data_IF_599687822261
#
_entry.id   IF_599687822261
#
_cell.length_a   1.000
_cell.length_b   1.000
_cell.length_c   1.000
_cell.angle_alpha   90.00
_cell.angle_beta   90.00
_cell.angle_gamma   90.00
#
_symmetry.space_group_name_H-M   'P 1'
#
loop_
_entity.id
_entity.type
_entity.pdbx_description
1 polymer ?
#
# COMPACT_ATOMS: atom_id res chain seq x y z
N UNK A 1 11.95 -10.06 -1.53
CA UNK A 1 13.30 -9.57 -3.18
C UNK A 1 12.55 -9.50 -3.84
N UNK A 2 13.17 -8.48 -4.90
CA UNK A 2 11.96 -8.48 -6.46
C UNK A 2 12.63 -9.37 -7.64
N UNK A 3 11.46 -9.73 -7.90
CA UNK A 3 11.52 -10.18 -8.66
C UNK A 3 12.07 -9.91 -10.49
N UNK A 4 12.67 -10.62 -11.94
CA UNK A 4 12.98 -10.17 -12.49
C UNK A 4 12.58 -9.13 -13.20
N UNK A 5 10.77 -9.54 -13.25
CA UNK A 5 9.90 -8.32 -14.04
C UNK A 5 10.24 -6.90 -13.43
N UNK A 6 10.26 -7.07 -12.01
CA UNK A 6 9.98 -5.65 -11.04
C UNK A 6 11.45 -5.18 -11.08
N UNK A 7 12.81 -5.51 -11.41
CA UNK A 7 13.90 -5.15 -11.43
C UNK A 7 14.00 -4.19 -12.91
N UNK A 8 13.11 -5.34 -14.12
CA UNK A 8 13.18 -4.79 -15.43
C UNK A 8 12.36 -3.28 -15.60
N UNK A 9 11.16 -3.48 -15.02
CA UNK A 9 10.23 -2.44 -15.36
C UNK A 9 11.19 -1.38 -14.18
N UNK A 10 11.16 -1.40 -13.34
CA UNK A 10 12.47 -0.71 -12.03
C UNK A 10 13.24 0.74 -13.28
N UNK A 11 13.76 -0.11 -13.69
CA UNK A 11 15.14 0.31 -15.15
C UNK A 11 14.18 0.54 -16.09
N UNK A 12 13.11 0.72 -16.58
CA UNK A 12 12.37 1.10 -17.72
C UNK A 12 12.33 0.37 -18.88
N UNK A 13 12.59 -1.00 -18.86
CA UNK A 13 12.55 -1.86 -19.74
C UNK A 13 11.24 -2.44 -20.24
N UNK A 14 10.82 -2.37 -21.01
CA UNK A 14 9.73 -2.62 -21.66
C UNK A 14 9.56 -4.00 -22.22
N UNK A 15 9.34 -5.34 -21.15
CA UNK A 15 9.25 -6.36 -21.33
C UNK A 15 8.02 -7.16 -21.04
N UNK A 16 7.91 -8.27 -21.39
CA UNK A 16 6.08 -8.80 -21.20
C UNK A 16 6.71 -10.11 -20.30
N UNK A 17 6.29 -10.42 -19.62
CA UNK A 17 6.92 -12.21 -18.18
C UNK A 17 5.86 -12.93 -19.17
N UNK A 18 5.93 -14.03 -19.73
CA UNK A 18 4.88 -14.99 -19.98
C UNK A 18 4.64 -16.04 -19.24
N UNK A 19 6.28 -16.65 -18.68
CA UNK A 19 5.88 -17.25 -17.23
C UNK A 19 7.25 -17.33 -16.54
N UNK A 20 7.43 -17.57 -15.05
CA UNK A 20 8.65 -16.94 -13.95
C UNK A 20 9.74 -16.94 -14.91
N UNK A 21 10.33 -15.96 -15.32
CA UNK A 21 11.93 -16.37 -15.99
C UNK A 21 11.89 -15.76 -17.28
N UNK A 22 10.84 -16.19 -17.84
CA UNK A 22 10.54 -15.83 -19.25
C UNK A 22 10.03 -14.57 -19.68
N UNK A 23 10.72 -13.76 -21.03
CA UNK A 23 10.67 -12.74 -21.27
C UNK A 23 10.42 -12.09 -22.70
N UNK A 24 8.65 -11.57 -23.32
CA UNK A 24 9.06 -11.10 -24.58
C UNK A 24 9.42 -10.34 -24.44
N UNK A 25 10.78 -9.46 -25.12
CA UNK A 25 11.45 -8.63 -25.73
C UNK A 25 10.51 -7.69 -26.77
N UNK A 26 10.08 -8.43 -27.48
CA UNK A 26 9.64 -7.84 -29.25
C UNK A 26 9.37 -6.02 -29.14
N UNK A 27 8.34 -5.92 -27.76
CA UNK A 27 8.15 -4.48 -27.96
C UNK A 27 9.08 -3.56 -27.33
N UNK A 28 10.32 -3.79 -27.08
CA UNK A 28 11.14 -2.99 -26.65
C UNK A 28 12.61 -3.23 -28.20
N UNK A 29 12.87 -1.91 -28.00
CA UNK A 29 13.94 -0.99 -28.76
C UNK A 29 15.29 -2.30 -28.92
N UNK A 30 15.54 -2.45 -29.93
CA UNK A 30 16.74 -3.20 -29.83
C UNK A 30 17.84 -2.70 -29.13
N UNK A 31 18.30 -1.61 -29.16
CA UNK A 31 19.22 -1.29 -28.51
C UNK A 31 19.66 -0.97 -27.33
N UNK A 32 18.10 -1.02 -26.44
CA UNK A 32 17.66 -1.23 -24.80
C UNK A 32 18.00 -2.69 -24.75
N UNK A 33 17.53 -3.61 -26.18
CA UNK A 33 17.24 -5.28 -25.49
C UNK A 33 18.98 -5.66 -25.37
N UNK A 34 19.95 -5.46 -26.41
CA UNK A 34 21.10 -5.24 -26.03
C UNK A 34 22.24 -4.59 -25.00
N UNK A 35 21.61 -3.68 -24.60
CA UNK A 35 21.81 -2.76 -22.98
C UNK A 35 21.43 -3.98 -21.70
N UNK A 36 20.25 -4.46 -22.10
CA UNK A 36 20.22 -5.43 -21.01
C UNK A 36 20.40 -6.73 -20.82
N UNK A 37 20.60 -7.49 -21.94
CA UNK A 37 21.78 -8.50 -22.09
C UNK A 37 23.17 -8.24 -21.71
N UNK A 38 23.90 -6.92 -22.03
CA UNK A 38 25.27 -6.77 -21.59
C UNK A 38 25.10 -6.34 -19.59
N UNK A 39 23.93 -5.92 -19.46
CA UNK A 39 23.63 -6.05 -18.16
C UNK A 39 23.87 -7.32 -17.01
N UNK A 40 22.90 -8.17 -17.65
CA UNK A 40 22.50 -9.60 -16.94
C UNK A 40 24.46 -9.95 -17.22
N UNK A 41 25.08 -9.83 -18.30
CA UNK A 41 26.02 -10.58 -18.12
C UNK A 41 27.38 -9.82 -17.60
N UNK A 42 27.17 -8.61 -17.25
CA UNK A 42 27.97 -7.49 -15.89
C UNK A 42 27.45 -8.70 -14.43
N UNK A 43 26.18 -8.38 -14.42
CA UNK A 43 25.90 -9.35 -13.04
C UNK A 43 26.08 -10.30 -12.59
N UNK A 44 26.98 -11.21 -14.19
CA UNK A 44 27.27 -12.78 -14.37
C UNK A 44 26.01 -13.81 -14.03
N UNK A 45 24.78 -13.03 -14.84
CA UNK A 45 23.67 -13.60 -14.63
C UNK A 45 23.29 -14.28 -15.95
N UNK A 46 23.19 -16.12 -16.31
CA UNK A 46 23.07 -16.57 -17.13
C UNK A 46 21.67 -16.53 -17.40
N UNK A 47 21.43 -16.11 -18.56
CA UNK A 47 20.29 -16.66 -19.72
C UNK A 47 20.55 -17.18 -20.72
N UNK A 48 19.19 -17.60 -21.77
CA UNK A 48 19.41 -17.73 -23.22
C UNK A 48 18.51 -16.55 -23.59
N UNK A 49 19.12 -15.81 -24.92
CA UNK A 49 18.19 -15.16 -25.60
C UNK A 49 17.73 -15.62 -27.29
N UNK A 50 16.84 -16.07 -27.74
CA UNK A 50 16.39 -16.72 -29.17
C UNK A 50 14.58 -16.55 -29.37
N UNK A 51 15.08 -15.74 -30.55
CA UNK A 51 13.70 -15.09 -31.31
C UNK A 51 12.96 -14.18 -30.50
N UNK A 52 13.86 -13.50 -29.94
CA UNK A 52 13.37 -11.55 -29.01
C UNK A 52 12.77 -12.78 -27.47
N UNK A 53 12.88 -14.03 -27.38
CA UNK A 53 12.40 -14.61 -26.05
C UNK A 53 13.85 -14.48 -24.96
N UNK A 54 13.65 -13.80 -23.70
CA UNK A 54 14.78 -14.06 -22.83
C UNK A 54 14.22 -15.17 -22.23
N UNK A 55 14.80 -15.85 -21.47
CA UNK A 55 14.91 -16.93 -20.29
C UNK A 55 16.35 -16.89 -19.60
N UNK A 56 15.67 -16.55 -18.13
CA UNK A 56 17.15 -16.19 -17.14
C UNK A 56 16.81 -17.45 -15.97
N UNK A 57 17.99 -18.29 -16.14
CA UNK A 57 18.51 -19.69 -15.17
C UNK A 57 18.79 -19.69 -14.15
N UNK A 58 17.82 -18.75 -12.99
CA UNK A 58 18.77 -17.96 -12.15
C UNK A 58 17.36 -16.98 -11.12
N UNK A 59 17.44 -17.49 -9.87
CA UNK A 59 16.35 -16.49 -9.50
C UNK A 59 16.95 -15.30 -9.20
N UNK A 60 15.99 -14.05 -8.95
CA UNK A 60 16.13 -12.52 -9.17
C UNK A 60 17.59 -12.24 -8.05
N UNK A 61 18.36 -11.09 -8.28
CA UNK A 61 19.64 -11.02 -7.69
C UNK A 61 19.02 -9.80 -6.93
N UNK A 62 19.65 -9.65 -5.99
CA UNK A 62 19.61 -8.27 -5.38
C UNK A 62 19.54 -7.22 -5.85
N UNK A 63 18.91 -5.96 -5.77
CA UNK A 63 18.34 -4.89 -6.45
C UNK A 63 19.90 -3.83 -6.49
N UNK A 64 20.45 -3.80 -5.21
CA UNK A 64 22.26 -3.35 -5.52
C UNK A 64 23.01 -4.31 -6.62
N UNK A 65 22.32 -5.11 -6.88
CA UNK A 65 23.48 -5.68 -7.45
C UNK A 65 23.14 -5.53 -8.97
N UNK A 66 21.85 -5.77 -9.22
CA UNK A 66 21.55 -4.90 -10.50
C UNK A 66 21.70 -3.41 -10.80
N UNK A 67 21.32 -2.62 -9.65
CA UNK A 67 21.81 -1.00 -9.52
C UNK A 67 23.16 -1.28 -9.83
N UNK A 68 24.00 -1.89 -9.61
CA UNK A 68 25.80 -1.78 -9.87
C UNK A 68 25.86 -2.10 -11.60
N UNK A 69 24.97 -3.25 -11.88
CA UNK A 69 25.20 -3.52 -13.55
C UNK A 69 24.55 -2.88 -14.57
N UNK A 70 23.41 -2.11 -14.22
CA UNK A 70 23.24 -1.17 -15.00
C UNK A 70 23.55 0.04 -15.22
N UNK A 71 24.32 0.57 -13.81
CA UNK A 71 25.43 1.80 -14.05
C UNK A 71 26.08 2.00 -14.14
N UNK A 72 26.70 2.98 -14.67
CA UNK A 72 28.03 3.55 -15.46
C UNK A 72 28.22 4.85 -15.41
N UNK A 73 30.03 5.30 -15.08
CA UNK A 73 30.12 6.76 -15.37
C UNK A 73 29.36 7.29 -16.46
N UNK A 74 28.87 8.38 -16.63
CA UNK A 74 28.19 9.51 -17.63
C UNK A 74 26.87 8.83 -18.11
N UNK A 75 26.67 7.87 -17.40
CA UNK A 75 25.16 7.63 -17.64
C UNK A 75 24.15 9.04 -17.21
N UNK A 76 23.13 9.30 -18.09
CA UNK A 76 22.19 9.87 -17.72
C UNK A 76 22.32 11.38 -18.61
N UNK A 77 22.79 11.60 -19.61
CA UNK A 77 23.06 12.69 -20.51
C UNK A 77 22.01 12.75 -21.11
N UNK A 78 20.44 12.80 -20.60
CA UNK A 78 19.25 13.03 -21.21
C UNK A 78 18.58 14.21 -21.98
N UNK A 79 18.38 14.43 -23.03
CA UNK A 79 18.24 15.89 -23.68
C UNK A 79 17.01 15.53 -24.77
N UNK A 80 15.79 14.52 -24.56
CA UNK A 80 14.75 14.68 -25.72
C UNK A 80 14.07 15.22 -26.84
N UNK A 81 14.44 16.65 -26.73
CA UNK A 81 14.06 16.89 -28.19
C UNK A 81 14.01 16.25 -29.55
N UNK A 82 12.37 15.89 -29.67
CA UNK A 82 12.79 15.03 -31.47
C UNK A 82 12.46 13.39 -30.85
N UNK A 83 12.89 12.68 -29.78
CA UNK A 83 12.80 11.50 -30.02
C UNK A 83 11.59 10.86 -29.69
N UNK A 84 11.11 9.88 -30.12
CA UNK A 84 9.88 9.54 -29.73
C UNK A 84 10.17 8.57 -28.63
N UNK A 85 11.02 7.59 -28.27
CA UNK A 85 11.27 6.93 -27.27
C UNK A 85 13.04 7.28 -26.52
N UNK A 86 12.85 7.04 -25.00
CA UNK A 86 14.66 7.34 -25.09
C UNK A 86 15.16 6.10 -24.70
N UNK A 87 16.44 5.60 -25.31
CA UNK A 87 17.35 4.68 -24.99
C UNK A 87 17.59 4.59 -23.78
N UNK A 88 17.44 3.55 -22.30
CA UNK A 88 17.45 3.38 -21.51
C UNK A 88 18.91 3.80 -20.93
N UNK A 89 20.06 3.39 -21.30
CA UNK A 89 21.19 3.87 -20.88
C UNK A 89 21.74 5.89 -21.11
N UNK A 90 20.59 6.02 -22.09
CA UNK A 90 21.06 7.39 -21.99
C UNK A 90 20.22 8.31 -21.16
N UNK A 91 18.88 7.57 -20.11
CA UNK A 91 18.60 8.10 -18.70
C UNK A 91 19.30 8.04 -17.59
N UNK A 92 19.03 8.69 -16.74
CA UNK A 92 19.71 8.23 -15.35
C UNK A 92 19.27 7.10 -14.19
N UNK A 93 20.31 6.36 -13.66
CA UNK A 93 19.68 5.00 -13.61
C UNK A 93 18.92 4.90 -12.67
N UNK A 94 17.87 5.99 -11.85
CA UNK A 94 17.02 5.86 -10.77
C UNK A 94 16.01 6.34 -11.23
N UNK A 95 16.02 7.04 -12.45
CA UNK A 95 14.98 7.86 -12.96
C UNK A 95 14.39 7.44 -14.47
N UNK A 96 15.17 6.46 -15.12
CA UNK A 96 14.81 5.50 -16.41
C UNK A 96 13.24 5.10 -16.24
N UNK A 97 12.85 4.28 -15.26
CA UNK A 97 11.56 3.85 -15.14
C UNK A 97 10.51 4.62 -15.19
N UNK A 98 10.90 5.66 -14.36
CA UNK A 98 9.46 6.89 -14.44
C UNK A 98 9.68 7.28 -15.78
N UNK A 99 10.70 7.72 -16.47
CA UNK A 99 10.47 8.44 -17.59
C UNK A 99 10.04 7.38 -18.58
N UNK A 100 10.53 5.83 -18.88
CA UNK A 100 9.56 4.96 -19.93
C UNK A 100 7.94 5.29 -19.55
N UNK A 101 7.61 5.06 -18.08
CA UNK A 101 6.60 5.06 -17.71
C UNK A 101 5.50 6.68 -18.01
N UNK A 102 6.29 7.69 -18.04
CA UNK A 102 5.94 8.89 -18.17
C UNK A 102 5.15 8.94 -19.87
N UNK A 103 6.28 8.27 -20.84
CA UNK A 103 6.08 8.58 -22.27
C UNK A 103 4.93 7.60 -22.31
N UNK A 104 5.05 6.48 -22.22
CA UNK A 104 3.71 5.06 -22.17
C UNK A 104 2.51 5.71 -21.97
N UNK A 105 2.54 6.02 -20.73
CA UNK A 105 1.19 7.02 -20.85
C UNK A 105 0.85 8.43 -21.18
N UNK A 106 1.80 8.69 -22.46
CA UNK A 106 1.71 10.00 -23.09
C UNK A 106 1.78 10.90 -22.75
N UNK A 107 2.36 11.00 -21.35
CA UNK A 107 2.83 12.35 -20.55
C UNK A 107 4.56 12.67 -21.19
N UNK A 108 4.13 13.35 -22.39
CA UNK A 108 5.79 13.61 -22.74
C UNK A 108 6.96 14.42 -22.38
N UNK A 109 8.16 13.61 -21.80
CA UNK A 109 9.21 14.21 -21.09
C UNK A 109 10.29 14.71 -22.27
N UNK A 110 11.19 15.59 -21.67
CA UNK A 110 11.87 16.20 -22.40
C UNK A 110 13.43 16.28 -22.09
N UNK A 111 13.46 16.73 -19.91
CA UNK A 111 14.76 16.55 -19.58
C UNK A 111 14.78 15.44 -18.44
N UNK A 112 15.33 15.16 -17.50
CA UNK A 112 15.39 14.58 -16.43
C UNK A 112 16.39 14.62 -15.36
N UNK A 113 16.84 14.29 -13.92
CA UNK A 113 17.53 14.39 -13.29
C UNK A 113 17.71 13.66 -12.56
N UNK A 114 17.91 12.33 -11.65
CA UNK A 114 18.30 12.04 -10.81
C UNK A 114 18.62 12.72 -9.21
N UNK A 115 19.47 13.94 -9.97
CA UNK A 115 20.08 14.81 -8.36
C UNK A 115 21.61 14.27 -8.29
N UNK A 116 21.70 12.95 -8.62
CA UNK A 116 22.94 12.69 -8.59
C UNK A 116 23.46 12.61 -7.00
N UNK A 117 22.25 12.21 -6.32
CA UNK A 117 22.76 12.31 -4.26
C UNK A 117 23.29 13.92 -3.99
N UNK A 118 22.92 15.02 -4.81
CA UNK A 118 23.37 16.11 -4.69
C UNK A 118 22.56 17.48 -4.69
N UNK A 119 21.45 17.01 -5.32
CA UNK A 119 20.18 17.65 -5.60
C UNK A 119 18.89 17.01 -5.49
N UNK A 120 17.59 17.56 -5.63
CA UNK A 120 16.24 16.84 -5.59
C UNK A 120 16.38 16.05 -7.20
N UNK A 121 15.49 15.27 -7.44
CA UNK A 121 15.24 14.95 -8.49
C UNK A 121 14.10 15.51 -9.74
N UNK A 122 14.47 15.85 -10.55
CA UNK A 122 12.92 16.38 -11.32
C UNK A 122 12.98 15.92 -12.93
N UNK A 123 12.16 15.90 -13.64
CA UNK A 123 11.27 15.76 -14.91
C UNK A 123 11.04 17.25 -15.48
N UNK A 124 11.39 17.60 -16.48
CA UNK A 124 10.66 18.54 -17.16
C UNK A 124 9.78 17.57 -18.22
N UNK A 125 8.53 18.81 -18.86
CA UNK A 125 7.64 18.02 -19.83
C UNK A 125 7.43 18.87 -21.10
N UNK A 126 7.02 17.90 -22.32
CA UNK A 126 6.90 18.88 -23.33
C UNK A 126 6.00 20.30 -23.19
N UNK A 127 6.08 21.15 -24.06
CA UNK A 127 5.09 22.32 -24.06
C UNK A 127 3.76 21.76 -24.52
N UNK A 128 3.13 20.75 -24.96
CA UNK A 128 2.09 20.31 -25.07
C UNK A 128 1.68 19.36 -24.01
N UNK A 129 2.26 18.82 -23.31
CA UNK A 129 2.12 18.19 -22.14
C UNK A 129 0.59 18.52 -21.31
N UNK A 130 -0.28 17.51 -20.77
CA UNK A 130 -0.91 17.91 -20.03
C UNK A 130 -0.59 17.83 -18.84
N UNK A 131 -0.60 18.86 -18.38
CA UNK A 131 0.66 19.02 -17.05
C UNK A 131 -0.60 18.90 -15.81
N UNK A 132 -2.03 18.46 -15.62
CA UNK A 132 -3.11 18.60 -15.18
C UNK A 132 -2.79 16.95 -14.92
N UNK A 133 -3.20 16.30 -15.87
CA UNK A 133 -2.95 14.91 -15.90
C UNK A 133 -1.35 14.68 -15.35
N UNK A 134 -0.62 15.19 -15.65
CA UNK A 134 0.60 14.74 -15.07
C UNK A 134 0.59 15.14 -13.10
N UNK A 135 0.01 16.12 -12.68
CA UNK A 135 -0.50 16.43 -11.48
C UNK A 135 -1.32 15.25 -10.12
N UNK A 136 -2.42 15.04 -11.40
CA UNK A 136 -2.99 14.10 -10.97
C UNK A 136 -2.44 12.65 -10.88
N UNK A 137 -1.72 12.30 -11.91
CA UNK A 137 -1.25 10.92 -11.20
C UNK A 137 0.20 11.07 -10.66
N UNK A 138 0.59 11.73 -10.32
CA UNK A 138 1.80 12.32 -8.99
C UNK A 138 0.86 12.00 -7.76
N UNK A 139 -0.13 13.00 -7.80
CA UNK A 139 -1.01 13.01 -6.27
C UNK A 139 -1.25 11.57 -6.25
N UNK A 140 -2.28 10.65 -6.84
CA UNK A 140 -2.84 9.53 -6.71
C UNK A 140 -1.89 8.49 -6.63
N UNK A 141 -0.19 8.51 -6.97
CA UNK A 141 0.52 7.75 -6.76
C UNK A 141 1.37 8.42 -5.11
N UNK A 142 0.51 8.93 -4.72
CA UNK A 142 1.13 9.59 -3.35
C UNK A 142 2.24 10.33 -3.28
N UNK A 143 3.39 11.26 -4.35
CA UNK A 143 4.75 11.40 -4.53
C UNK A 143 4.51 12.44 -4.06
N UNK A 144 5.48 13.63 -3.13
CA UNK A 144 5.20 14.66 -2.79
C UNK A 144 6.08 15.17 -4.16
N UNK A 145 5.28 16.61 -4.65
CA UNK A 145 6.08 17.08 -6.07
C UNK A 145 5.84 18.44 -5.82
N UNK A 146 6.61 19.36 -6.53
CA UNK A 146 6.14 20.91 -6.76
C UNK A 146 6.49 20.97 -8.28
N UNK A 147 5.26 21.86 -8.85
CA UNK A 147 5.44 22.20 -10.45
C UNK A 147 6.47 23.47 -10.46
N UNK A 148 7.12 23.77 -11.25
CA UNK A 148 7.71 24.99 -11.70
C UNK A 148 7.41 25.09 -12.92
N UNK A 149 6.64 26.50 -13.33
CA UNK A 149 6.20 26.64 -14.66
C UNK A 149 7.41 27.42 -15.51
N UNK A 150 7.19 26.88 -16.94
CA UNK A 150 8.29 27.52 -17.20
C UNK A 150 7.80 26.97 -18.96
N UNK A 151 8.63 27.18 -20.05
CA UNK A 151 8.76 26.60 -21.69
C UNK A 151 8.38 25.55 -21.46
N UNK A 152 9.55 24.36 -20.60
CA UNK A 152 9.24 22.90 -20.79
C UNK A 152 9.06 23.17 -19.04
N UNK A 153 7.56 22.65 -18.26
CA UNK A 153 7.25 22.73 -17.08
C UNK A 153 7.88 21.65 -16.35
N UNK A 154 8.13 22.08 -15.43
CA UNK A 154 9.68 20.65 -13.97
C UNK A 154 8.79 20.71 -13.43
N UNK A 155 8.39 19.06 -12.96
CA UNK A 155 8.27 18.82 -11.73
C UNK A 155 9.49 18.58 -10.65
N UNK A 156 9.44 18.87 -9.68
CA UNK A 156 10.64 18.16 -8.76
C UNK A 156 10.56 17.39 -7.80
N UNK A 157 10.88 16.34 -7.19
CA UNK A 157 10.15 16.03 -6.62
C UNK A 157 11.34 15.85 -5.04
N UNK A 158 10.11 16.06 -4.06
CA UNK A 158 10.83 16.30 -2.60
C UNK A 158 11.16 15.03 -2.05
N UNK A 159 11.44 13.32 -3.06
CA UNK A 159 11.66 12.07 -1.98
C UNK A 159 13.18 11.66 -2.67
N UNK A 160 13.88 11.00 -1.82
CA UNK A 160 15.39 10.47 -2.36
C UNK A 160 15.13 9.56 -3.38
N UNK A 161 16.06 9.55 -4.52
CA UNK A 161 16.27 8.93 -5.55
C UNK A 161 16.06 7.23 -5.36
N UNK A 162 16.42 6.87 -4.71
CA UNK A 162 15.72 5.61 -4.43
C UNK A 162 14.44 4.89 -4.44
N UNK A 163 13.49 5.76 -4.38
CA UNK A 163 12.12 5.63 -4.34
C UNK A 163 11.53 5.75 -5.33
N UNK A 164 12.13 6.61 -6.36
CA UNK A 164 11.69 6.39 -7.97
C UNK A 164 11.96 5.41 -8.63
N UNK A 165 12.50 4.40 -8.08
CA UNK A 165 12.36 2.92 -8.61
C UNK A 165 10.97 2.37 -8.39
N UNK A 166 10.42 2.53 -7.06
CA UNK A 166 9.06 2.50 -6.11
C UNK A 166 8.06 2.90 -7.40
N UNK A 167 8.27 3.93 -7.23
CA UNK A 167 7.12 4.76 -8.73
C UNK A 167 7.33 4.48 -9.83
N UNK A 168 8.10 4.09 -10.42
CA UNK A 168 7.96 3.57 -11.74
C UNK A 168 7.52 2.17 -11.67
N UNK A 169 7.58 1.52 -10.60
CA UNK A 169 7.11 -0.24 -10.77
C UNK A 169 5.30 0.45 -10.18
N UNK A 170 5.18 1.50 -9.49
CA UNK A 170 3.52 1.92 -9.38
C UNK A 170 3.18 2.37 -10.75
N UNK A 171 3.70 3.47 -11.78
CA UNK A 171 3.55 3.85 -12.72
C UNK A 171 2.95 2.39 -13.63
N UNK A 172 3.60 1.50 -13.77
CA UNK A 172 3.39 0.30 -14.89
C UNK A 172 2.26 0.03 -14.35
N UNK A 173 1.67 -0.15 -13.38
CA UNK A 173 0.07 -0.30 -13.22
C UNK A 173 -0.72 0.29 -13.70
N UNK A 174 -0.68 1.89 -13.97
CA UNK A 174 -1.58 2.66 -14.55
C UNK A 174 -1.74 2.13 -16.10
N UNK A 175 -3.24 1.99 -16.51
CA UNK A 175 -3.33 2.95 -17.68
C UNK A 175 -3.72 4.00 -18.67
N UNK A 176 -3.39 3.73 -19.54
CA UNK A 176 -3.45 5.47 -20.40
C UNK A 176 -4.85 5.82 -20.00
N UNK A 177 -5.75 5.49 -20.21
CA UNK A 177 -7.47 5.42 -19.94
C UNK A 177 -7.70 5.74 -18.56
N UNK A 178 -7.10 5.38 -17.64
CA UNK A 178 -7.23 5.87 -16.39
C UNK A 178 -6.68 7.74 -16.05
N UNK A 179 -6.34 8.15 -16.95
CA UNK A 179 -5.79 9.57 -16.58
C UNK A 179 -6.61 10.56 -17.23
N UNK A 180 -7.64 10.05 -18.12
CA UNK A 180 -9.45 10.37 -18.38
C UNK A 180 -10.20 10.36 -16.99
N UNK A 181 -10.20 9.57 -16.13
CA UNK A 181 -11.21 9.59 -14.97
C UNK A 181 -10.68 10.24 -14.12
N UNK A 182 -9.26 10.87 -13.56
CA UNK A 182 -8.59 11.79 -12.81
C UNK A 182 -8.15 10.63 -11.74
N UNK A 183 -7.36 11.98 -10.42
CA UNK A 183 -6.90 11.05 -9.22
C UNK A 183 -7.73 10.00 -8.62
N UNK A 184 -9.07 10.37 -8.01
CA UNK A 184 -9.53 9.16 -6.90
C UNK A 184 -9.70 8.15 -7.99
N UNK A 185 -9.78 7.86 -9.21
CA UNK A 185 -9.93 6.68 -10.29
C UNK A 185 -8.56 6.28 -10.07
N UNK A 186 -7.76 7.02 -10.37
CA UNK A 186 -6.10 6.00 -10.22
C UNK A 186 -5.87 5.99 -9.13
N UNK A 187 -6.19 6.59 -7.83
CA UNK A 187 -5.81 5.97 -6.82
C UNK A 187 -6.74 4.41 -6.34
N UNK A 188 -8.09 4.58 -6.18
CA UNK A 188 -8.76 3.60 -6.34
C UNK A 188 -8.29 2.32 -7.26
N UNK A 189 -8.03 2.26 -8.43
CA UNK A 189 -7.41 1.03 -9.25
C UNK A 189 -5.86 0.63 -8.76
N UNK A 190 -4.89 1.32 -8.69
CA UNK A 190 -3.99 1.11 -7.80
C UNK A 190 -4.52 0.38 -6.44
N UNK A 191 -5.17 0.62 -5.53
CA UNK A 191 -5.58 0.23 -4.16
C UNK A 191 -6.11 -1.67 -4.96
N UNK A 192 -6.87 -1.43 -5.72
CA UNK A 192 -7.95 -2.58 -6.38
C UNK A 192 -6.25 -3.93 -6.84
N UNK A 193 -5.36 -2.99 -7.38
CA UNK A 193 -4.54 -4.18 -7.89
C UNK A 193 -3.72 -4.20 -6.87
N UNK A 194 -3.36 -4.37 -5.57
CA UNK A 194 -2.47 -4.43 -4.33
C UNK A 194 -3.72 -5.59 -3.82
N UNK A 195 -4.96 -5.36 -3.56
CA UNK A 195 -5.80 -6.01 -3.14
C UNK A 195 -5.94 -7.08 -3.66
N UNK A 196 -6.00 -7.34 -4.97
CA UNK A 196 -5.91 -8.55 -5.91
C UNK A 196 -4.94 -9.60 -6.00
N UNK A 197 -3.67 -8.52 -5.72
CA UNK A 197 -2.55 -9.88 -5.76
C UNK A 197 -2.51 -10.29 -3.84
N UNK A 198 -2.84 -9.45 -2.82
CA UNK A 198 -3.02 -10.12 -1.76
C UNK A 198 -4.17 -11.32 -1.57
N UNK A 199 -5.26 -11.21 -2.35
CA UNK A 199 -6.54 -12.19 -2.42
C UNK A 199 -5.33 -13.50 -2.93
N UNK A 200 -4.32 -13.13 -3.58
CA UNK A 200 -3.80 -14.49 -4.30
C UNK A 200 -2.85 -15.11 -3.61
N UNK A 201 -2.32 -14.53 -2.27
CA UNK A 201 -1.16 -14.92 -1.50
C UNK A 201 -1.90 -15.81 -0.51
N UNK A 202 -1.82 -17.32 -0.63
CA UNK A 202 -2.10 -18.04 0.56
C UNK A 202 -1.17 -18.09 1.72
N UNK A 203 -1.67 -18.09 2.70
CA UNK A 203 -1.58 -18.06 3.83
C UNK A 203 -2.21 -18.30 5.08
N UNK A 204 -2.76 -19.77 5.08
CA UNK A 204 -3.84 -20.01 6.28
C UNK A 204 -3.30 -20.17 7.77
N UNK A 205 -4.24 -20.52 8.57
CA UNK A 205 -3.18 -19.85 10.32
C UNK A 205 -2.70 -21.15 10.46
N UNK A 206 -1.21 -20.29 10.64
CA UNK A 206 -0.09 -21.08 11.29
C UNK A 206 1.06 -20.67 9.95
N UNK A 207 0.48 -20.77 8.48
CA UNK A 207 1.65 -20.95 7.73
C UNK A 207 1.63 -19.32 7.30
N UNK A 208 1.61 -18.43 7.32
CA UNK A 208 1.37 -16.53 7.50
C UNK A 208 2.69 -16.46 6.41
N UNK A 209 3.58 -17.14 6.46
CA UNK A 209 5.10 -16.77 5.91
C UNK A 209 5.00 -16.07 4.38
N UNK A 210 4.07 -16.45 3.88
CA UNK A 210 4.44 -15.69 1.96
C UNK A 210 3.74 -14.05 2.28
N UNK A 211 2.07 -14.18 3.05
CA UNK A 211 1.67 -13.22 2.97
C UNK A 211 2.23 -12.20 4.29
N UNK A 212 2.77 -12.52 5.26
CA UNK A 212 4.16 -11.93 5.98
C UNK A 212 5.19 -11.10 5.11
N UNK A 213 5.51 -11.96 4.13
CA UNK A 213 6.74 -11.38 3.45
C UNK A 213 6.46 -10.41 2.09
N UNK A 214 5.10 -10.77 1.68
CA UNK A 214 4.73 -9.76 1.05
C UNK A 214 3.63 -8.44 1.58
N UNK A 215 3.53 -8.40 2.89
CA UNK A 215 3.21 -7.47 3.68
C UNK A 215 4.28 -6.37 4.18
N UNK A 216 5.45 -7.03 4.37
CA UNK A 216 6.01 -6.50 5.28
C UNK A 216 7.09 -5.75 3.80
N UNK A 217 7.01 -6.48 2.60
CA UNK A 217 7.64 -5.71 1.72
C UNK A 217 7.14 -4.15 1.10
N UNK A 218 5.72 -4.29 1.52
CA UNK A 218 4.94 -3.18 0.88
C UNK A 218 5.16 -2.27 2.00
N UNK A 219 4.79 -2.61 3.25
CA UNK A 219 4.42 -1.71 4.28
C UNK A 219 6.41 -1.40 4.39
N UNK A 220 7.48 -1.61 4.27
CA UNK A 220 8.90 -0.99 4.79
C UNK A 220 8.91 0.51 4.50
N UNK A 221 8.87 0.22 3.38
CA UNK A 221 8.91 1.69 2.63
C UNK A 221 8.25 3.14 2.97
N UNK A 222 7.57 2.42 4.25
CA UNK A 222 6.15 3.45 4.53
C UNK A 222 5.99 3.89 6.26
N UNK A 223 6.89 3.11 6.50
CA UNK A 223 7.12 3.38 8.46
C UNK A 223 8.64 3.09 8.72
N UNK A 224 9.03 3.73 9.91
CA UNK A 224 10.14 4.24 10.24
C UNK A 224 10.78 2.85 11.02
N UNK A 225 9.60 1.95 11.37
CA UNK A 225 10.61 0.80 12.39
C UNK A 225 9.44 -0.47 11.84
N UNK A 226 9.54 -1.68 11.37
CA UNK A 226 9.45 -2.60 10.99
C UNK A 226 9.60 -4.14 11.83
N UNK A 227 9.24 -4.89 12.48
CA UNK A 227 9.54 -6.21 13.17
C UNK A 227 8.72 -7.54 12.74
N UNK A 228 9.30 -8.67 13.11
CA UNK A 228 8.13 -9.79 13.23
C UNK A 228 8.51 -10.00 14.71
N UNK A 229 7.86 -9.91 15.32
CA UNK A 229 7.94 -10.86 16.71
C UNK A 229 7.88 -12.04 17.39
N UNK A 230 8.44 -12.87 17.95
CA UNK A 230 8.16 -13.87 18.57
C UNK A 230 7.19 -15.14 18.32
N UNK A 231 6.13 -14.75 17.83
CA UNK A 231 4.87 -15.43 17.23
C UNK A 231 4.77 -15.04 16.32
N UNK A 232 5.20 -14.34 15.46
CA UNK A 232 4.59 -13.98 13.94
C UNK A 232 4.15 -13.05 13.69
N UNK A 233 3.70 -12.25 14.45
CA UNK A 233 3.22 -11.24 14.36
C UNK A 233 3.91 -9.84 13.66
N UNK A 234 3.30 -9.36 12.73
CA UNK A 234 4.03 -8.35 11.67
C UNK A 234 3.86 -6.77 12.54
N UNK A 235 4.68 -6.21 13.31
CA UNK A 235 4.76 -4.81 13.99
C UNK A 235 5.67 -3.79 13.33
N UNK A 236 4.39 -2.89 13.27
CA UNK A 236 5.37 -1.25 12.19
C UNK A 236 4.99 -0.26 13.35
N UNK A 237 5.84 0.75 13.10
CA UNK A 237 5.64 2.02 13.41
C UNK A 237 6.05 3.73 12.54
N UNK A 238 5.45 4.58 12.44
CA UNK A 238 5.51 5.24 12.03
C UNK A 238 4.94 6.67 12.29
N UNK A 239 6.13 7.50 12.83
CA UNK A 239 5.76 9.26 13.46
C UNK A 239 5.56 9.71 12.28
N UNK A 240 4.39 10.54 12.07
CA UNK A 240 3.97 11.78 11.23
C UNK A 240 4.47 13.03 12.08
N UNK A 241 4.79 13.66 11.10
CA UNK A 241 5.05 15.14 11.64
C UNK A 241 5.96 15.26 12.30
N UNK A 242 5.16 16.29 13.92
CA UNK A 242 6.28 16.37 14.94
C UNK A 242 5.90 15.26 15.92
N UNK A 243 5.14 14.63 15.42
CA UNK A 243 4.67 13.34 16.51
C UNK A 243 3.81 13.36 17.70
N UNK A 244 3.34 14.75 17.98
CA UNK A 244 2.54 15.50 19.40
C UNK A 244 1.07 15.20 19.28
N UNK A 245 0.42 14.78 17.83
CA UNK A 245 -0.93 14.40 18.17
C UNK A 245 -1.03 12.83 19.28
N UNK A 246 -1.87 12.07 18.68
CA UNK A 246 -2.22 11.06 19.29
C UNK A 246 -1.28 9.40 18.80
N UNK A 247 -1.63 8.54 19.42
CA UNK A 247 -0.34 7.35 19.24
C UNK A 247 -2.01 6.41 18.93
N UNK A 248 -2.28 5.81 17.58
CA UNK A 248 -2.99 5.14 16.86
C UNK A 248 -2.77 3.90 16.93
N UNK A 249 -3.29 2.58 17.32
CA UNK A 249 -3.06 1.37 16.64
C UNK A 249 -3.69 0.73 15.08
N UNK A 250 -3.23 0.47 14.27
CA UNK A 250 -4.23 0.07 13.42
C UNK A 250 -4.04 -1.33 12.70
N UNK A 251 -5.26 -2.23 13.37
CA UNK A 251 -5.02 -3.86 13.17
C UNK A 251 -5.87 -4.19 12.40
N UNK A 252 -5.01 -5.31 11.33
CA UNK A 252 -5.60 -6.61 10.31
C UNK A 252 -4.86 -7.72 10.74
N UNK A 253 -5.67 -8.91 10.07
CA UNK A 253 -5.17 -9.93 10.40
C UNK A 253 -4.33 -10.15 9.17
N UNK A 254 -3.30 -11.65 9.46
CA UNK A 254 -2.86 -12.33 8.37
C UNK A 254 -3.16 -13.39 7.41
N UNK A 255 -3.70 -14.34 8.87
CA UNK A 255 -4.21 -15.72 8.43
C UNK A 255 -5.77 -15.63 7.84
N UNK A 256 -6.18 -16.62 7.09
CA UNK A 256 -6.99 -17.13 6.66
C UNK A 256 -7.30 -18.49 6.66
N UNK A 257 -8.96 -18.79 6.99
CA UNK A 257 -9.66 -20.38 8.19
C UNK A 257 -9.13 -20.98 7.02
N UNK A 258 -8.96 -20.97 5.96
CA UNK A 258 -7.87 -22.51 5.06
C UNK A 258 -7.34 -21.97 4.05
N UNK A 259 -6.35 -22.70 3.43
CA UNK A 259 -5.92 -22.73 1.56
C UNK A 259 -6.54 -22.38 1.06
N UNK A 260 -5.99 -21.60 -0.19
CA UNK A 260 -6.83 -21.12 -1.44
C UNK A 260 -6.57 -22.40 -2.46
N UNK A 261 -7.94 -22.91 -2.86
CA UNK A 261 -7.62 -23.81 -3.91
C UNK A 261 -6.71 -23.66 -4.75
N UNK A 262 -5.91 -24.55 -5.27
CA UNK A 262 -5.07 -24.43 -6.58
C UNK A 262 -5.66 -23.83 -7.80
N UNK A 263 -5.05 -23.29 -8.47
CA UNK A 263 -5.92 -22.88 -9.66
C UNK A 263 -6.87 -22.38 -9.62
N UNK A 264 -7.46 -21.88 -8.74
CA UNK A 264 -8.65 -20.76 -8.22
C UNK A 264 -8.28 -19.43 -9.09
N UNK A 265 -9.30 -18.45 -9.70
CA UNK A 265 -9.46 -17.42 -10.35
C UNK A 265 -9.96 -16.35 -9.19
N UNK A 266 -10.11 -15.29 -9.54
CA UNK A 266 -11.06 -14.17 -9.30
C UNK A 266 -11.87 -13.87 -10.00
N UNK A 267 -12.75 -14.40 -9.35
CA UNK A 267 -14.01 -13.53 -10.15
C UNK A 267 -15.16 -12.09 -9.79
N UNK A 268 -14.89 -11.75 -11.03
CA UNK A 268 -15.10 -9.83 -10.42
C UNK A 268 -16.17 -9.66 -11.56
N UNK A 269 -17.68 -9.23 -10.83
CA UNK A 269 -18.72 -8.81 -11.26
C UNK A 269 -18.86 -7.65 -10.87
N UNK A 270 -18.44 -6.51 -11.33
CA UNK A 270 -18.19 -4.74 -10.98
C UNK A 270 -17.38 -4.93 -9.82
N UNK A 271 -18.20 -4.38 -8.79
CA UNK A 271 -16.97 -3.87 -7.55
C UNK A 271 -17.59 -5.57 -6.75
N UNK A 272 -18.09 -6.40 -7.08
CA UNK A 272 -18.36 -7.61 -6.17
C UNK A 272 -17.49 -8.66 -6.78
N UNK A 273 -16.66 -9.23 -5.94
CA UNK A 273 -15.68 -10.01 -6.29
C UNK A 273 -15.54 -11.26 -5.72
N UNK A 274 -15.62 -12.76 -6.12
CA UNK A 274 -15.77 -13.82 -5.41
C UNK A 274 -14.81 -15.12 -6.10
N UNK A 275 -14.22 -15.93 -5.13
CA UNK A 275 -13.47 -17.31 -6.12
C UNK A 275 -14.44 -17.65 -7.09
N UNK A 276 -13.40 -18.27 -7.57
CA UNK A 276 -14.02 -19.89 -8.56
C UNK A 276 -14.50 -20.56 -7.63
N UNK A 277 -13.67 -21.44 -6.69
CA UNK A 277 -13.46 -22.46 -5.85
C UNK A 277 -12.90 -22.22 -4.75
N UNK A 278 -13.42 -22.69 -3.90
CA UNK A 278 -12.59 -21.85 -2.16
C UNK A 278 -13.25 -20.98 -1.72
N UNK A 279 -12.87 -20.33 -0.78
CA UNK A 279 -12.71 -19.37 0.27
C UNK A 279 -12.22 -17.98 -0.83
N UNK A 280 -12.71 -16.72 -0.97
CA UNK A 280 -11.97 -15.42 -1.86
C UNK A 280 -10.38 -15.36 -0.96
N UNK A 281 -11.05 -15.71 0.62
CA UNK A 281 -10.07 -14.82 1.23
C UNK A 281 -10.05 -13.71 1.67
N UNK A 282 -11.09 -12.98 1.97
CA UNK A 282 -11.56 -11.18 1.74
C UNK A 282 -11.13 -11.36 3.47
N UNK A 283 -11.75 -12.24 4.46
CA UNK A 283 -11.48 -11.98 5.39
C UNK A 283 -10.12 -12.73 6.02
N UNK A 284 -8.89 -11.90 6.27
CA UNK A 284 -8.74 -10.30 6.35
C UNK A 284 -7.77 -9.81 5.34
N UNK A 285 -7.52 -10.04 4.21
CA UNK A 285 -7.12 -9.75 2.89
C UNK A 285 -7.30 -8.36 2.71
N UNK A 286 -8.80 -7.73 2.91
CA UNK A 286 -9.71 -6.84 2.73
C UNK A 286 -9.04 -5.48 3.90
N UNK A 287 -8.48 -6.25 5.05
CA UNK A 287 -8.28 -5.18 5.94
C UNK A 287 -6.74 -5.06 6.17
N UNK A 288 -6.06 -5.99 5.15
CA UNK A 288 -4.37 -5.76 5.41
C UNK A 288 -4.03 -4.52 3.78
N UNK A 289 -5.14 -4.71 2.97
CA UNK A 289 -5.11 -4.14 1.92
C UNK A 289 -5.04 -2.41 2.47
N UNK A 290 -6.62 -2.31 3.30
CA UNK A 290 -6.70 -0.76 3.72
C UNK A 290 -5.72 -0.23 4.52
N UNK A 291 -4.95 -0.87 5.11
CA UNK A 291 -3.61 -0.71 6.42
C UNK A 291 -2.30 -0.15 5.68
N UNK A 292 -2.36 -1.13 4.54
CA UNK A 292 -1.03 -0.85 3.49
C UNK A 292 -1.34 0.50 2.47
N UNK A 293 -2.73 0.68 2.25
CA UNK A 293 -3.18 2.32 1.29
C UNK A 293 -3.10 3.21 2.45
N UNK A 294 -3.70 3.25 3.77
CA UNK A 294 -3.26 3.92 5.06
C UNK A 294 -1.86 4.39 5.21
N UNK A 295 -1.32 3.08 5.07
CA UNK A 295 1.09 3.49 5.13
C UNK A 295 0.77 4.51 4.11
N UNK A 296 0.89 4.06 2.99
CA UNK A 296 1.35 4.97 1.95
C UNK A 296 0.73 6.49 1.87
N UNK A 297 -0.65 6.64 1.98
CA UNK A 297 -1.19 8.22 2.45
C UNK A 297 -0.80 8.75 3.50
N UNK A 298 -0.30 8.50 4.14
CA UNK A 298 0.51 8.79 5.70
C UNK A 298 1.38 10.02 4.81
N UNK A 299 1.97 10.14 4.21
CA UNK A 299 3.18 10.37 3.61
C UNK A 299 3.25 11.94 3.56
N UNK A 300 1.73 11.89 2.67
CA UNK A 300 1.07 13.04 1.92
C UNK A 300 0.44 13.53 2.95
N UNK A 301 -0.30 12.74 3.97
CA UNK A 301 -1.19 13.56 5.08
C UNK A 301 -0.98 14.51 5.71
N UNK A 302 -2.46 14.83 6.32
CA UNK A 302 -1.99 16.32 7.46
C UNK A 302 -1.58 15.79 8.65
N UNK A 303 -2.27 14.42 9.05
CA UNK A 303 -2.07 13.85 10.50
C UNK A 303 -0.72 14.05 11.14
N UNK A 304 -0.84 14.69 12.55
CA UNK A 304 0.33 14.62 13.56
C UNK A 304 0.01 13.92 14.30
N UNK A 305 1.37 12.65 14.70
CA UNK A 305 0.82 11.20 15.87
C UNK A 305 1.85 10.34 15.54
N UNK A 306 1.42 9.61 15.96
CA UNK A 306 1.98 7.98 15.73
C UNK A 306 1.66 7.00 15.59
N UNK A 307 1.73 6.33 14.20
CA UNK A 307 0.46 5.36 13.86
C UNK A 307 1.17 3.71 14.38
N UNK A 308 1.06 2.92 14.82
CA UNK A 308 1.32 1.50 15.18
C UNK A 308 0.42 0.89 14.11
N UNK A 309 1.32 -0.11 13.50
CA UNK A 309 0.83 -1.20 12.66
C UNK A 309 0.72 -2.55 13.21
N UNK A 310 -0.37 -3.29 13.43
CA UNK A 310 -0.21 -4.70 13.51
C UNK A 310 -1.20 -5.60 12.79
N UNK A 311 -0.13 -6.26 12.07
CA UNK A 311 -0.68 -7.48 11.26
C UNK A 311 -0.44 -8.59 12.11
N UNK A 312 -1.75 -9.06 12.89
CA UNK A 312 -1.75 -10.57 13.73
C UNK A 312 -1.85 -11.57 12.82
N UNK A 313 -0.98 -13.05 13.25
CA UNK A 313 -1.25 -14.09 13.41
C UNK A 313 -2.40 -15.31 13.91
N UNK A 314 -2.52 -16.13 13.23
CA UNK A 314 -3.83 -17.21 14.20
C UNK A 314 -4.92 -16.22 14.39
N UNK A 315 -5.58 -15.53 14.35
CA UNK A 315 -6.77 -14.19 14.62
C UNK A 315 -8.10 -15.94 14.21
N UNK A 316 -8.41 -16.17 13.24
CA UNK A 316 -9.25 -17.27 13.05
C UNK A 316 -9.14 -18.45 14.00
N UNK A 317 -8.27 -19.18 14.87
CA UNK A 317 -7.74 -19.78 15.51
C UNK A 317 -7.92 -19.13 17.22
N UNK A 318 -8.32 -18.04 17.30
CA UNK A 318 -8.82 -17.77 18.55
C UNK A 318 -8.30 -16.18 18.91
N UNK A 319 -7.84 -15.44 18.10
CA UNK A 319 -7.07 -14.29 18.73
C UNK A 319 -5.95 -14.52 18.82
N UNK A 320 -5.16 -15.69 18.48
CA UNK A 320 -3.58 -15.86 18.97
C UNK A 320 -2.85 -15.18 19.09
N UNK A 321 -2.41 -14.41 18.02
CA UNK A 321 -1.55 -13.15 17.43
C UNK A 321 -1.71 -12.19 18.27
N UNK A 322 -3.05 -11.65 18.55
CA UNK A 322 -3.30 -10.76 19.46
C UNK A 322 -3.08 -10.80 20.84
N UNK A 323 -3.27 -12.14 21.59
CA UNK A 323 -3.10 -12.30 22.96
C UNK A 323 -1.78 -12.99 22.93
N UNK A 324 -0.83 -12.92 22.31
CA UNK A 324 0.80 -13.28 22.15
C UNK A 324 1.00 -11.78 22.31
N UNK A 325 0.80 -10.95 21.44
CA UNK A 325 1.69 -9.66 21.40
C UNK A 325 1.83 -8.87 22.74
N UNK A 326 3.42 -8.34 22.55
CA UNK A 326 3.94 -8.28 23.80
C UNK A 326 3.34 -6.99 23.91
N UNK A 327 3.04 -6.64 25.24
CA UNK A 327 2.09 -5.23 25.99
C UNK A 327 3.32 -4.14 26.01
N UNK A 328 4.86 -4.24 25.61
CA UNK A 328 5.45 -2.96 25.44
C UNK A 328 5.02 -2.25 24.10
N UNK A 329 5.10 -3.39 23.35
CA UNK A 329 3.82 -2.53 22.00
C UNK A 329 3.37 -1.93 21.65
N UNK A 330 2.23 -2.35 22.75
CA UNK A 330 1.06 -1.49 23.10
C UNK A 330 1.08 -0.20 24.10
N UNK A 331 2.30 -0.09 24.95
CA UNK A 331 2.66 1.18 25.65
C UNK A 331 2.56 2.34 25.03
N UNK A 332 1.89 2.98 25.67
CA UNK A 332 1.57 5.20 25.08
C UNK A 332 0.79 4.85 23.33
N UNK A 333 -0.15 3.64 23.48
CA UNK A 333 -1.33 3.60 22.40
C UNK A 333 -2.78 4.31 22.97
N UNK A 334 -2.84 5.43 22.28
CA UNK A 334 -4.11 6.14 23.02
C UNK A 334 -5.59 5.42 22.54
N UNK A 335 -5.81 5.00 21.23
CA UNK A 335 -6.83 3.88 21.17
C UNK A 335 -6.34 3.05 19.40
N UNK A 336 -7.39 2.39 19.18
CA UNK A 336 -7.06 1.20 18.41
C UNK A 336 -8.25 1.39 17.09
N UNK A 337 -7.90 1.26 15.99
CA UNK A 337 -8.95 0.93 14.47
C UNK A 337 -8.54 -0.40 13.90
N UNK A 338 -9.41 -1.44 14.22
CA UNK A 338 -9.20 -2.66 13.25
C UNK A 338 -9.95 -2.75 12.13
N UNK A 339 -9.73 -3.60 11.53
CA UNK A 339 -10.34 -3.58 9.85
C UNK A 339 -10.29 -5.06 9.91
N UNK A 340 -11.57 -5.54 10.36
CA UNK A 340 -12.40 -7.10 10.09
C UNK A 340 -13.64 -7.18 10.53
N UNK A 341 -14.23 -6.62 9.79
CA UNK A 341 -15.77 -6.63 9.85
C UNK A 341 -16.37 -7.26 8.53
N UNK A 342 -17.25 -8.22 8.39
CA UNK A 342 -18.14 -8.21 7.37
C UNK A 342 -19.38 -6.82 7.04
N UNK A 343 -19.63 -6.55 5.88
CA UNK A 343 -21.01 -5.82 5.72
C UNK A 343 -19.62 -4.86 5.53
N UNK A 344 -20.72 -3.47 5.08
CA UNK A 344 -20.19 -1.97 4.29
C UNK A 344 -19.99 -1.00 4.98
N UNK A 345 -20.37 -0.80 6.31
CA UNK A 345 -20.57 0.29 7.15
C UNK A 345 -20.66 0.17 8.75
N UNK A 346 -20.28 -1.19 9.19
CA UNK A 346 -20.39 -1.52 10.38
C UNK A 346 -19.01 -0.92 11.11
N UNK A 347 -19.93 -0.09 12.55
CA UNK A 347 -18.78 0.43 13.55
C UNK A 347 -18.72 -0.29 14.39
N UNK A 348 -18.29 -1.60 14.86
CA UNK A 348 -18.53 -2.76 15.78
C UNK A 348 -17.29 -1.70 17.16
N UNK A 349 -18.59 -1.59 17.86
CA UNK A 349 -17.89 -0.91 19.59
C UNK A 349 -18.06 -1.72 20.44
N UNK A 350 -18.69 -3.34 20.58
CA UNK A 350 -19.31 -4.08 21.47
C UNK A 350 -19.23 -5.64 21.14
N UNK A 351 -18.50 -6.09 22.05
CA UNK A 351 -18.90 -7.98 21.67
C UNK A 351 -20.19 -8.51 22.37
N UNK A 352 -21.45 -8.68 21.84
CA UNK A 352 -22.30 -8.25 21.80
C UNK A 352 -23.28 -7.08 22.98
N UNK A 353 -24.17 -7.09 23.78
CA UNK A 353 -24.32 -6.30 24.51
C UNK A 353 -23.19 -5.92 25.48
N UNK A 354 -22.65 -7.21 26.23
CA UNK A 354 -21.66 -7.47 27.21
C UNK A 354 -20.48 -6.79 27.53
N UNK A 355 -19.60 -7.07 26.73
CA UNK A 355 -18.53 -6.35 26.75
C UNK A 355 -18.10 -5.27 25.74
N UNK A 356 -18.41 -4.12 26.13
CA UNK A 356 -17.75 -2.64 25.33
C UNK A 356 -16.52 -2.23 25.15
N UNK A 357 -15.93 -2.21 23.83
CA UNK A 357 -14.91 -2.34 22.99
C UNK A 357 -14.15 -0.84 23.40
N UNK A 358 -14.99 0.36 23.60
CA UNK A 358 -15.09 1.68 23.56
C UNK A 358 -15.65 2.55 24.84
N UNK A 359 -15.27 4.02 24.82
CA UNK A 359 -16.51 4.74 25.21
C UNK A 359 -17.34 5.48 24.20
N UNK A 360 -18.93 5.44 24.43
CA UNK A 360 -19.73 5.40 23.52
C UNK A 360 -19.27 6.40 22.65
N UNK A 361 -18.63 8.21 22.85
CA UNK A 361 -17.91 8.90 22.11
C UNK A 361 -16.95 8.87 21.14
N UNK A 362 -16.37 7.37 21.54
CA UNK A 362 -14.86 7.36 20.35
C UNK A 362 -15.95 6.53 19.06
N UNK A 363 -16.85 6.16 18.96
CA UNK A 363 -17.96 4.95 18.20
C UNK A 363 -19.02 6.40 17.18
N UNK A 364 -19.38 7.34 18.11
CA UNK A 364 -20.25 8.20 17.72
C UNK A 364 -18.74 9.08 16.82
N UNK A 365 -17.74 9.57 17.01
CA UNK A 365 -16.53 10.52 16.45
C UNK A 365 -16.60 9.52 14.96
N UNK A 366 -16.63 7.95 15.03
CA UNK A 366 -16.67 7.79 13.39
C UNK A 366 -18.08 7.63 12.44
N UNK A 367 -19.07 7.76 13.31
CA UNK A 367 -20.58 7.56 12.97
C UNK A 367 -20.26 9.34 12.37
N UNK A 368 -19.87 10.69 12.94
CA UNK A 368 -19.64 12.07 12.98
C UNK A 368 -18.86 12.13 11.45
N UNK A 369 -17.89 11.74 12.02
CA UNK A 369 -16.85 11.49 10.85
C UNK A 369 -17.06 10.95 9.36
N UNK A 370 -17.87 9.90 9.44
CA UNK A 370 -18.39 9.64 8.26
C UNK A 370 -19.71 10.62 7.48
N UNK A 371 -20.50 11.05 8.73
CA UNK A 371 -21.18 11.96 8.02
C UNK A 371 -20.71 13.00 7.01
N UNK A 372 -19.86 13.56 7.84
CA UNK A 372 -19.01 14.84 7.57
C UNK A 372 -18.32 14.77 6.19
N UNK A 373 -17.89 13.56 6.01
CA UNK A 373 -17.34 12.92 4.56
C UNK A 373 -18.13 12.14 3.57
N UNK A 374 -19.42 12.18 4.37
CA UNK A 374 -20.58 12.08 3.11
C UNK A 374 -20.35 10.51 2.92
N UNK A 375 -19.33 9.66 3.83
CA UNK A 375 -19.80 8.19 3.71
C UNK A 375 -20.98 7.74 4.08
N UNK A 376 -21.89 7.87 3.80
CA UNK A 376 -23.23 7.13 4.21
C UNK A 376 -23.25 5.60 4.88
N UNK A 377 -23.70 5.25 5.54
CA UNK A 377 -24.27 3.92 6.11
C UNK A 377 -23.48 3.29 7.73
N UNK A 378 -22.53 4.33 7.53
CA UNK A 378 -21.75 4.22 8.78
C UNK A 378 -22.60 4.20 10.24
N UNK A 379 -22.13 2.94 10.83
CA UNK A 379 -23.11 2.65 12.32
C UNK A 379 -22.37 2.23 13.33
N UNK A 380 -22.15 2.61 14.20
CA UNK A 380 -22.14 2.19 15.29
C UNK A 380 -22.97 0.91 15.66
N UNK A 381 -22.50 -0.21 15.76
CA UNK A 381 -23.38 -1.70 16.28
C UNK A 381 -22.82 -2.46 17.03
N UNK A 382 -22.96 -3.43 17.73
CA UNK A 382 -22.65 -4.56 18.29
C UNK A 382 -22.24 -5.60 17.83
N UNK A 383 -20.97 -6.15 17.67
CA UNK A 383 -20.45 -6.99 16.54
C UNK A 383 -19.73 -8.66 17.53
N UNK A 384 -19.55 -9.58 16.42
CA UNK A 384 -18.61 -10.43 17.57
C UNK A 384 -17.41 -10.34 18.30
N UNK A 385 -16.54 -10.88 18.33
CA UNK A 385 -15.38 -11.06 18.94
C UNK A 385 -13.99 -11.25 17.89
N UNK A 386 -13.15 -10.10 17.37
CA UNK A 386 -11.89 -9.74 17.32
C UNK A 386 -10.80 -9.54 17.52
N UNK A 387 -9.40 -9.61 17.21
CA UNK A 387 -8.47 -8.54 18.00
C UNK A 387 -8.86 -7.30 18.56
N UNK A 388 -9.90 -6.79 18.25
CA UNK A 388 -10.54 -5.48 19.07
C UNK A 388 -10.95 -5.83 20.66
N UNK A 389 -11.24 -7.00 20.83
CA UNK A 389 -11.73 -7.61 22.77
C UNK A 389 -10.29 -7.66 22.77
N UNK A 390 -9.28 -7.84 22.33
CA UNK A 390 -7.84 -8.17 23.21
C UNK A 390 -7.17 -6.71 23.29
N UNK A 391 -7.55 -5.53 22.35
CA UNK A 391 -6.80 -4.47 22.60
C UNK A 391 -8.06 -3.19 23.39
N UNK A 392 -9.37 -3.75 23.47
CA UNK A 392 -10.09 -3.52 24.46
C UNK A 392 -9.87 -3.83 25.88
N UNK A 393 -9.61 -5.22 26.10
CA UNK A 393 -9.14 -5.37 27.34
C UNK A 393 -7.52 -4.99 28.00
N UNK A 394 -6.69 -4.88 27.46
CA UNK A 394 -5.46 -3.58 27.29
C UNK A 394 -6.35 -1.98 27.73
N UNK A 395 -7.32 -1.42 28.04
CA UNK A 395 -7.97 -0.35 28.07
C UNK A 395 -7.63 0.55 27.02
N UNK A 396 -7.69 -0.03 26.01
CA UNK A 396 -7.49 0.98 24.32
C UNK A 396 -8.99 0.88 23.84
N UNK A 397 -9.27 2.13 23.68
CA UNK A 397 -10.73 2.67 22.85
C UNK A 397 -10.23 1.79 21.41
N UNK A 398 -11.05 1.06 21.31
CA UNK A 398 -11.04 0.31 19.95
C UNK A 398 -12.32 0.30 19.21
N UNK A 399 -12.29 0.05 17.37
CA UNK A 399 -13.30 0.21 17.34
C UNK A 399 -13.15 -1.51 16.21
N UNK A 400 -13.74 -1.88 15.91
CA UNK A 400 -13.55 -3.11 14.35
C UNK A 400 -14.58 -2.14 13.20
N UNK A 401 -14.28 -2.13 11.70
CA UNK A 401 -14.59 -1.16 11.11
C UNK A 401 -15.20 -2.60 9.61
N UNK A 402 -16.10 -2.11 9.13
CA UNK A 402 -16.50 -3.40 7.83
C UNK A 402 -15.57 -2.77 7.17
N UNK A 403 -15.04 -4.15 6.73
CA UNK A 403 -13.89 -4.11 5.39
C UNK A 403 -14.77 -4.66 4.08
N UNK A 404 -16.10 -4.57 3.73
CA UNK A 404 -16.56 -5.09 2.53
C UNK A 404 -17.41 -6.92 2.13
N UNK A 405 -16.70 -7.88 2.96
CA UNK A 405 -16.79 -8.93 2.89
C UNK A 405 -18.17 -8.73 3.74
N UNK A 406 -18.25 -10.31 3.09
CA UNK A 406 -19.77 -11.39 2.89
C UNK A 406 -19.57 -12.78 3.01
N UNK A 407 -20.13 -13.32 3.67
CA UNK A 407 -20.62 -14.91 3.97
C UNK A 407 -18.91 -15.55 4.14
N UNK A 408 -17.85 -14.75 5.17
CA UNK A 408 -16.88 -15.36 5.59
C UNK A 408 -16.79 -16.78 6.04
N UNK A 409 -15.47 -17.43 5.65
CA UNK A 409 -15.20 -18.67 5.90
C UNK A 409 -16.32 -19.60 5.01
N UNK A 410 -16.92 -19.42 3.98
CA UNK A 410 -17.39 -19.96 3.26
C UNK A 410 -17.31 -20.17 1.20
N UNK A 411 -17.39 -21.29 0.53
CA UNK A 411 -16.99 -21.12 -0.80
C UNK A 411 -18.17 -19.66 -1.72
N UNK A 412 -19.29 -19.17 -0.77
CA UNK A 412 -19.97 -17.86 -1.21
C UNK A 412 -19.21 -16.86 -0.76
N UNK A 413 -18.39 -16.63 -0.09
CA UNK A 413 -17.49 -15.44 0.30
C UNK A 413 -17.54 -14.63 -1.13
N UNK A 414 -17.65 -13.07 -0.83
CA UNK A 414 -17.78 -12.09 -1.85
C UNK A 414 -17.29 -10.86 -1.12
N UNK A 415 -16.46 -10.31 -1.58
CA UNK A 415 -16.15 -9.13 -1.73
C UNK A 415 -16.56 -7.87 -2.06
N UNK A 416 -17.36 -6.68 -1.65
CA UNK A 416 -17.67 -5.51 -2.30
C UNK A 416 -16.33 -4.56 -1.89
N UNK A 417 -15.67 -4.23 -2.97
CA UNK A 417 -14.29 -3.53 -3.36
C UNK A 417 -14.62 -1.99 -3.50
N UNK A 418 -15.92 -1.69 -3.48
CA UNK A 418 -16.07 -0.01 -3.06
C UNK A 418 -16.86 0.06 -2.25
N UNK A 419 -17.15 -0.83 -1.11
CA UNK A 419 -17.21 -0.93 0.67
C UNK A 419 -16.13 -0.60 1.17
N UNK A 420 -15.15 -1.54 1.00
CA UNK A 420 -13.51 -1.74 1.25
C UNK A 420 -12.66 -0.40 0.88
N UNK A 421 -12.76 -0.17 0.24
CA UNK A 421 -11.78 1.24 -0.58
C UNK A 421 -12.83 2.56 0.18
N UNK A 422 -14.24 2.59 0.37
CA UNK A 422 -14.79 3.41 1.61
C UNK A 422 -14.09 3.07 2.80
N UNK A 423 -13.61 2.16 3.60
CA UNK A 423 -12.85 1.73 4.50
C UNK A 423 -11.40 2.62 4.55
N UNK A 424 -10.93 2.96 3.86
CA UNK A 424 -9.48 4.02 3.54
C UNK A 424 -10.37 5.21 3.38
N UNK A 425 -11.18 5.50 3.02
CA UNK A 425 -11.73 6.84 2.72
C UNK A 425 -12.35 7.40 4.43
N UNK A 426 -12.89 6.27 5.39
CA UNK A 426 -13.14 6.67 6.76
C UNK A 426 -11.90 7.06 7.69
N UNK A 427 -11.30 6.23 7.13
CA UNK A 427 -9.71 6.23 8.04
C UNK A 427 -9.06 7.52 7.79
N UNK A 428 -9.14 7.59 6.31
CA UNK A 428 -7.92 8.87 6.50
C UNK A 428 -9.02 10.21 6.36
N UNK A 429 -10.20 10.23 6.61
CA UNK A 429 -11.16 11.09 7.60
C UNK A 429 -10.69 11.72 8.70
N UNK A 430 -10.96 10.23 9.56
CA UNK A 430 -10.60 10.51 10.59
C UNK A 430 -9.05 10.92 11.40
N UNK A 431 -8.16 10.42 10.29
CA UNK A 431 -6.51 10.92 10.72
C UNK A 431 -6.72 12.42 10.42
N UNK A 432 -7.46 12.78 9.16
CA UNK A 432 -7.08 14.45 8.89
C UNK A 432 -8.30 14.65 10.09
N UNK A 433 -8.98 14.53 10.90
CA UNK A 433 -9.51 15.38 11.91
C UNK A 433 -7.89 14.68 13.29
N UNK A 434 -6.91 14.90 13.17
CA UNK A 434 -6.49 14.19 14.55
C UNK A 434 -6.70 15.53 15.60
N UNK A 435 -7.10 16.24 15.42
CA UNK A 435 -7.01 17.69 16.64
C UNK A 435 -8.32 17.64 17.37
N UNK A 436 -9.05 16.97 16.41
CA UNK A 436 -10.52 16.80 17.17
C UNK A 436 -10.79 15.62 17.88
N UNK A 437 -10.40 14.13 17.23
CA UNK A 437 -10.02 13.04 17.80
C UNK A 437 -8.92 13.17 19.03
N UNK A 438 -7.95 13.90 18.74
CA UNK A 438 -7.05 13.65 19.97
C UNK A 438 -7.96 14.36 21.51
N UNK A 439 -8.85 15.44 21.09
CA UNK A 439 -9.73 15.89 22.19
C UNK A 439 -10.49 15.11 22.71
N UNK A 440 -11.01 14.43 22.05
CA UNK A 440 -12.18 13.44 22.19
C UNK A 440 -11.63 12.27 23.29
N UNK A 441 -10.46 11.83 22.61
CA UNK A 441 -9.49 10.98 23.40
C UNK A 441 -8.99 11.48 24.91
N UNK A 442 -8.76 12.83 25.17
CA UNK A 442 -8.82 13.40 26.33
C UNK A 442 -9.66 13.33 27.09
N UNK A 443 -10.54 13.91 26.45
CA UNK A 443 -12.59 13.81 27.72
C UNK A 443 -12.63 12.58 27.63
N UNK A 444 -12.43 11.58 27.23
CA UNK A 444 -12.72 9.91 27.43
C UNK A 444 -11.89 9.49 28.66
N UNK A 445 -10.59 10.19 28.54
CA UNK A 445 -9.38 9.73 29.61
C UNK A 445 -9.75 10.44 30.48
N UNK A 446 -10.00 11.83 30.69
CA UNK A 446 -10.76 12.36 31.83
C UNK A 446 -12.14 12.12 32.94
N UNK A 447 -13.01 11.59 31.95
CA UNK A 447 -14.20 11.14 32.71
C UNK A 447 -13.91 9.77 33.25
N UNK A 448 -13.14 8.82 32.80
CA UNK A 448 -12.86 7.82 32.98
C UNK A 448 -12.05 7.59 34.52
N UNK A 449 -11.14 8.62 35.20
CA UNK A 449 -10.31 9.31 36.06
C UNK A 449 -11.50 9.76 37.16
N UNK A 450 -12.27 10.31 36.52
CA UNK A 450 -13.36 11.18 37.53
C UNK A 450 -14.39 10.35 37.74
N UNK A 451 -14.67 9.44 37.44
CA UNK A 451 -15.91 8.05 37.47
C UNK A 451 -14.92 7.65 38.63
N UNK A 452 -13.54 6.64 38.77
CA UNK A 452 -12.76 5.82 39.72
C UNK A 452 -13.05 6.70 41.15
N UNK A 453 -12.71 8.02 41.16
CA UNK A 453 -12.56 8.94 42.41
C UNK A 453 -13.52 9.41 43.36
N UNK A 454 -15.30 8.86 42.10
CA UNK A 454 -16.34 8.63 43.06
C UNK A 454 -16.62 7.26 43.66
N UNK A 455 -16.53 6.49 42.89
CA UNK A 455 -16.57 4.55 43.72
C UNK A 455 -15.05 4.85 44.88
N UNK A 456 -14.32 5.02 45.13
CA UNK A 456 -13.60 5.17 46.45
C UNK A 456 -13.81 5.92 47.51
N UNK A 457 -15.01 6.82 47.47
CA UNK A 457 -15.39 7.26 48.49
C UNK A 457 -16.90 6.78 49.12
#
# INVERSE_FOLDING_TARGET
MKTWNQLFTRQGFVVEEKSPNEFICTNERKENVEFLLESLDKANVKYLFFADVLTIDSPPISEKQWLQAVDFPKRGVWEAIGVEEPKVFELDTYMSGVIRELNRLGLRTVYCCDGHGQRRPYVSFGEQTNMEKVMQLFHALEVDVSLRPSRFPRVVFSVNRERLLDLAEQMWKVQIDWLEQGEAYIRKMLFLYELEELLSVSGESGNEDAIRAVVYEKLAPYVDHITIDRYGNLLAQKTCKTGNGPTILLNAHLDTVESFVLGRTIVKQGAIWSSSEGILGADDRAGVAVLLEIAKWLDTSSFNGTIKFVFTVEEECGLVGARKLSEYFLWDVDAAIVVDRRGTGDIVTSCGTTQPFCDIRYGQFFEQVAYDAGLTGWKCTAGGSSDTRIWAEHGIQSVNLSAGYEWEHTNDETLDTDACYGTVQLIQAVLNQWRDFSRMLRDVRMANREGVTVMRM
#
